data_IF_858559413035
#
_entry.id   IF_858559413035
#
_cell.length_a   1.000
_cell.length_b   1.000
_cell.length_c   1.000
_cell.angle_alpha   90.00
_cell.angle_beta   90.00
_cell.angle_gamma   90.00
#
_symmetry.space_group_name_H-M   'P 1'
#
loop_
_entity.id
_entity.type
_entity.pdbx_description
1 polymer ?
#
# COMPACT_ATOMS: atom_id res chain seq x y z
N UNK A 1 7.75 3.36 10.50
CA UNK A 1 6.86 2.91 11.08
C UNK A 1 5.95 3.47 12.39
N UNK A 2 6.65 3.40 13.09
CA UNK A 2 6.35 4.16 14.70
C UNK A 2 5.70 5.46 14.83
N UNK A 3 6.71 6.34 14.07
CA UNK A 3 6.60 7.61 14.43
C UNK A 3 5.42 8.56 13.13
N UNK A 4 5.18 7.31 12.25
CA UNK A 4 4.25 7.44 11.16
C UNK A 4 2.82 7.23 11.62
N UNK A 5 2.62 6.01 12.31
CA UNK A 5 1.27 5.71 13.12
C UNK A 5 1.58 6.38 14.52
N UNK A 6 2.29 7.12 15.00
CA UNK A 6 1.92 8.00 16.32
C UNK A 6 1.05 9.45 15.70
N UNK A 7 2.02 9.84 14.71
CA UNK A 7 1.04 10.92 14.05
C UNK A 7 0.21 10.63 13.77
N UNK A 8 -0.28 9.13 12.93
CA UNK A 8 -1.86 9.17 12.27
C UNK A 8 -2.20 9.27 13.86
N UNK A 9 -2.62 8.51 14.84
CA UNK A 9 -3.61 8.07 16.01
C UNK A 9 -3.54 9.54 16.58
N UNK A 10 -2.23 10.41 16.51
CA UNK A 10 -2.30 11.84 17.28
C UNK A 10 -3.35 13.28 16.53
N UNK A 11 -3.65 12.53 14.97
CA UNK A 11 -4.13 13.59 14.34
C UNK A 11 -5.37 12.99 14.71
N UNK A 12 -5.69 11.68 14.56
CA UNK A 12 -6.95 10.86 15.00
C UNK A 12 -7.99 11.27 16.33
N UNK A 13 -7.25 12.52 17.17
CA UNK A 13 -6.82 12.22 19.06
C UNK A 13 -7.31 10.77 19.55
N UNK A 14 -6.82 9.68 19.17
CA UNK A 14 -6.62 8.57 19.67
C UNK A 14 -5.61 7.67 19.84
N UNK A 15 -4.31 8.92 20.22
CA UNK A 15 -3.03 8.25 20.91
C UNK A 15 -3.38 7.31 21.89
N UNK A 16 -4.20 7.25 22.61
CA UNK A 16 -4.14 6.72 24.12
C UNK A 16 -4.07 4.96 23.81
N UNK A 17 -5.04 4.87 22.35
CA UNK A 17 -4.98 3.55 22.03
C UNK A 17 -3.56 3.12 20.80
N UNK A 18 -2.51 4.03 20.77
CA UNK A 18 -1.24 2.96 20.30
C UNK A 18 -0.82 1.34 21.39
N UNK A 19 -1.11 1.18 22.70
CA UNK A 19 -0.77 0.42 23.12
C UNK A 19 -1.67 -1.19 22.37
N UNK A 20 -2.35 -0.97 22.04
CA UNK A 20 -3.28 -1.71 21.91
C UNK A 20 -2.97 -2.04 20.18
N UNK A 21 -2.54 -0.84 19.43
CA UNK A 21 -3.01 -0.61 17.97
C UNK A 21 -1.14 -1.34 17.88
N UNK A 22 -0.04 -1.33 18.85
CA UNK A 22 1.30 -2.12 18.68
C UNK A 22 0.92 -3.55 18.59
N UNK A 23 -0.39 -3.88 19.86
CA UNK A 23 -0.21 -5.81 19.81
C UNK A 23 -1.12 -6.20 18.89
N UNK A 24 -1.83 -5.38 17.98
CA UNK A 24 -2.55 -5.35 17.17
C UNK A 24 -1.50 -5.57 15.71
N UNK A 25 -0.42 -5.02 15.30
CA UNK A 25 0.64 -4.83 14.64
C UNK A 25 1.16 -6.44 14.43
N UNK A 26 1.05 -6.74 15.77
CA UNK A 26 1.77 -8.00 15.64
C UNK A 26 1.40 -9.11 15.31
N UNK A 27 -0.09 -9.63 15.67
CA UNK A 27 -1.07 -10.01 15.11
C UNK A 27 -1.50 -10.19 13.39
N UNK A 28 -1.41 -9.09 13.44
CA UNK A 28 -1.75 -8.94 11.86
C UNK A 28 -0.38 -9.23 11.24
N UNK A 29 0.71 -8.70 11.47
CA UNK A 29 1.73 -9.30 10.71
C UNK A 29 1.29 -10.94 10.58
N UNK A 30 1.51 -11.65 11.78
CA UNK A 30 1.45 -13.21 11.96
C UNK A 30 0.29 -13.81 11.09
N UNK A 31 -1.09 -12.97 11.09
CA UNK A 31 -1.79 -13.44 9.94
C UNK A 31 -1.58 -13.08 8.40
N UNK A 32 -0.65 -12.29 8.47
CA UNK A 32 -0.64 -11.96 6.93
C UNK A 32 1.46 -12.93 6.42
N UNK A 33 1.47 -13.65 7.11
CA UNK A 33 2.28 -15.26 6.99
C UNK A 33 3.49 -14.43 7.23
N UNK A 34 3.94 -13.07 8.21
CA UNK A 34 5.43 -12.54 8.68
C UNK A 34 5.97 -12.61 7.60
N UNK A 35 5.62 -11.07 7.07
CA UNK A 35 6.69 -10.45 6.05
C UNK A 35 7.32 -9.95 6.96
N UNK A 36 8.71 -9.23 6.03
CA UNK A 36 9.34 -8.27 7.27
C UNK A 36 8.77 -7.10 7.21
N UNK A 37 8.70 -6.20 8.09
CA UNK A 37 8.21 -4.92 8.25
C UNK A 37 9.06 -4.11 7.51
N UNK A 38 9.47 -3.72 6.87
CA UNK A 38 9.43 -2.49 5.41
C UNK A 38 8.48 -1.90 4.73
N UNK A 39 8.99 -1.01 4.34
CA UNK A 39 7.69 -0.56 3.24
C UNK A 39 7.49 -1.19 1.77
N UNK A 40 6.42 -1.51 1.12
CA UNK A 40 5.12 -1.50 1.90
C UNK A 40 4.46 -2.07 2.99
N UNK A 41 4.82 -3.31 3.59
CA UNK A 41 4.04 -4.38 4.56
C UNK A 41 4.31 -3.32 6.26
N UNK A 42 4.89 -2.59 6.26
CA UNK A 42 4.81 -2.23 7.58
C UNK A 42 3.76 -1.16 7.91
N UNK A 43 3.47 -0.44 6.73
CA UNK A 43 1.99 0.31 6.35
C UNK A 43 1.26 0.05 6.29
N UNK A 44 0.86 -1.69 5.83
CA UNK A 44 -0.28 -2.25 5.79
C UNK A 44 -0.33 -2.50 7.05
N UNK A 45 0.34 -3.50 7.79
CA UNK A 45 0.14 -4.05 9.21
C UNK A 45 0.10 -2.94 10.37
N UNK A 46 0.22 -1.74 9.66
CA UNK A 46 0.09 -0.66 10.69
C UNK A 46 -1.41 -0.06 10.77
N UNK A 47 -1.63 0.02 9.37
CA UNK A 47 -2.65 0.96 9.18
C UNK A 47 -4.29 -0.21 9.07
N UNK A 48 -4.21 -1.23 8.91
CA UNK A 48 -4.94 -2.31 9.25
C UNK A 48 -5.19 -2.71 10.94
N UNK A 49 -3.81 -2.93 11.68
CA UNK A 49 -4.12 -3.11 12.89
C UNK A 49 -5.12 -1.41 13.85
N UNK A 50 -4.63 -0.52 13.45
CA UNK A 50 -5.82 0.73 13.75
C UNK A 50 -6.77 0.66 13.51
N UNK A 51 -7.40 0.24 11.97
CA UNK A 51 -8.58 -0.21 11.50
C UNK A 51 -9.34 -1.10 12.63
N UNK A 52 -8.47 -2.21 13.09
CA UNK A 52 -9.08 -3.34 13.86
C UNK A 52 -9.10 -2.86 15.33
N UNK A 53 -8.57 -2.23 15.72
CA UNK A 53 -8.40 -1.80 16.99
C UNK A 53 -9.62 -0.32 16.81
N UNK A 54 -9.80 0.36 16.38
CA UNK A 54 -10.84 1.55 16.10
C UNK A 54 -12.05 0.53 15.84
N UNK A 55 -12.42 0.06 15.08
CA UNK A 55 -13.92 -0.25 15.36
C UNK A 55 -13.96 -1.52 16.08
N UNK A 56 -13.31 -2.37 16.83
CA UNK A 56 -13.13 -3.21 17.62
C UNK A 56 -13.63 -5.04 16.94
N UNK A 57 -13.38 -4.84 15.76
CA UNK A 57 -13.46 -6.11 15.04
C UNK A 57 -12.85 -6.18 14.09
N UNK A 58 -11.72 -7.35 14.17
CA UNK A 58 -10.24 -8.00 12.81
C UNK A 58 -11.45 -7.95 11.71
N UNK A 59 -10.60 -7.57 10.48
CA UNK A 59 -10.70 -7.12 8.99
C UNK A 59 -12.36 -7.17 8.72
N UNK A 60 -13.09 -6.30 10.12
CA UNK A 60 -14.40 -6.14 9.85
C UNK A 60 -14.35 -4.69 8.15
N UNK A 61 -13.53 -4.44 7.89
CA UNK A 61 -12.74 -3.48 6.81
C UNK A 61 -11.35 -3.68 6.51
N UNK A 62 -11.54 -4.61 5.26
CA UNK A 62 -9.78 -4.86 4.71
C UNK A 62 -10.10 -3.85 3.30
N UNK A 63 -8.56 -3.05 3.55
CA UNK A 63 -7.68 -2.58 2.41
C UNK A 63 -7.90 -2.69 0.97
N UNK A 64 -7.79 -2.41 0.33
CA UNK A 64 -7.50 -2.18 -0.73
C UNK A 64 -6.10 -3.25 -1.36
N UNK A 65 -5.10 -2.36 -0.54
CA UNK A 65 -3.92 -2.58 -0.38
C UNK A 65 -3.34 -4.24 0.18
N UNK A 66 -4.16 -4.71 1.26
CA UNK A 66 -3.87 -5.61 2.12
C UNK A 66 -4.94 -6.90 1.17
N UNK A 67 -5.97 -6.45 0.27
CA UNK A 67 -6.26 -6.68 -0.63
C UNK A 67 -5.43 -7.67 -1.64
N UNK A 68 -4.85 -6.96 -2.22
CA UNK A 68 -4.29 -6.83 -3.10
C UNK A 68 -2.71 -8.02 -2.71
N UNK A 69 -2.44 -7.90 -1.29
CA UNK A 69 -1.79 -8.96 -0.69
C UNK A 69 -1.69 -9.97 -0.33
N UNK A 70 -3.18 -10.23 -0.12
CA UNK A 70 -3.90 -11.56 -0.17
C UNK A 70 -3.93 -12.05 -1.41
N UNK A 71 -4.43 -11.17 -2.76
CA UNK A 71 -3.64 -12.33 -3.95
C UNK A 71 -2.78 -11.80 -4.43
N UNK A 72 -1.48 -11.77 -3.54
CA UNK A 72 -0.18 -11.94 -4.79
C UNK A 72 0.35 -10.97 -5.07
N UNK A 73 -0.57 -9.69 -5.08
CA UNK A 73 -0.10 -8.91 -6.06
C UNK A 73 1.56 -8.01 -5.47
N UNK A 74 2.02 -8.62 -4.23
CA UNK A 74 3.08 -7.95 -3.78
C UNK A 74 4.25 -9.04 -3.57
N UNK A 75 4.10 -10.53 -4.61
CA UNK A 75 4.60 -11.22 -4.21
C UNK A 75 4.19 -12.26 -3.08
N UNK A 76 5.11 -14.01 -2.92
CA UNK A 76 4.94 -14.85 -1.91
C UNK A 76 5.14 -14.08 -0.66
N UNK A 77 3.75 -14.72 0.16
CA UNK A 77 4.62 -14.45 1.96
C UNK A 77 5.44 -14.93 2.03
N UNK A 78 6.58 -15.18 3.68
CA UNK A 78 6.92 -15.87 4.04
C UNK A 78 6.29 -17.38 4.83
N UNK A 79 5.58 -17.24 5.29
CA UNK A 79 4.46 -18.19 5.95
C UNK A 79 3.39 -18.37 5.57
N UNK A 80 2.14 -18.79 5.67
CA UNK A 80 0.88 -19.17 5.49
C UNK A 80 0.05 -17.87 5.68
N UNK A 81 -1.10 -17.05 4.93
CA UNK A 81 -1.93 -15.70 5.72
C UNK A 81 -2.78 -16.95 6.19
N UNK A 82 -3.39 -15.99 6.89
CA UNK A 82 -4.45 -17.11 7.89
C UNK A 82 -5.80 -16.92 7.08
N UNK A 83 -6.29 -17.87 7.81
CA UNK A 83 -7.46 -18.22 6.90
C UNK A 83 -8.45 -17.15 7.20
N UNK A 84 -8.81 -16.59 8.10
CA UNK A 84 -9.32 -15.14 8.78
C UNK A 84 -9.06 -14.23 7.73
N UNK A 85 -8.26 -14.07 7.58
CA UNK A 85 -7.58 -12.96 6.76
C UNK A 85 -7.94 -12.76 5.44
N UNK A 86 -7.92 -14.27 4.89
CA UNK A 86 -8.07 -14.45 3.26
C UNK A 86 -9.56 -14.74 3.17
N UNK A 87 -10.51 -15.29 4.02
CA UNK A 87 -11.80 -15.13 3.35
C UNK A 87 -12.53 -13.81 3.85
N UNK A 88 -12.24 -12.93 4.88
CA UNK A 88 -12.82 -11.51 4.94
C UNK A 88 -11.93 -10.48 3.79
N UNK A 89 -10.89 -11.12 3.42
CA UNK A 89 -9.99 -9.94 2.11
C UNK A 89 -10.40 -10.89 0.67
N UNK A 90 -11.01 -11.58 0.30
CA UNK A 90 -10.62 -12.39 -0.71
C UNK A 90 -12.04 -13.15 -1.06
N UNK A 91 -13.17 -13.53 -0.13
CA UNK A 91 -13.91 -14.28 0.03
C UNK A 91 -13.79 -16.15 -0.62
N UNK A 92 -14.41 -16.09 -1.83
CA UNK A 92 -14.25 -18.21 -2.43
C UNK A 92 -12.92 -17.51 -3.21
N UNK A 93 -12.51 -16.01 -3.31
CA UNK A 93 -10.97 -16.15 -4.34
C UNK A 93 -10.20 -16.77 -3.83
N UNK A 94 -9.51 -17.56 -4.53
CA UNK A 94 -8.30 -18.15 -4.41
C UNK A 94 -7.02 -17.57 -4.17
N UNK A 95 -5.84 -17.64 -3.76
CA UNK A 95 -5.19 -16.55 -3.57
C UNK A 95 -3.78 -16.78 -4.70
N UNK A 96 -3.78 -16.30 -5.31
CA UNK A 96 -2.33 -16.90 -6.77
C UNK A 96 -1.02 -15.87 -6.41
N UNK A 97 0.06 -16.45 -6.70
CA UNK A 97 1.27 -15.89 -5.89
C UNK A 97 2.50 -15.66 -7.28
N UNK A 98 1.61 -14.84 -8.65
CA UNK A 98 2.73 -14.66 -9.66
C UNK A 98 3.49 -13.86 -9.40
N UNK A 99 4.64 -13.67 -10.24
CA UNK A 99 5.73 -12.67 -9.82
C UNK A 99 4.71 -11.27 -10.83
N UNK A 100 4.07 -10.29 -9.88
CA UNK A 100 3.26 -9.27 -10.39
C UNK A 100 3.49 -8.57 -11.51
N UNK A 101 4.85 -8.47 -11.53
CA UNK A 101 5.78 -7.72 -12.82
C UNK A 101 5.40 -8.41 -14.15
N UNK A 102 4.92 -9.45 -14.08
CA UNK A 102 4.67 -10.43 -15.36
C UNK A 102 3.52 -9.61 -15.97
N UNK A 103 2.36 -9.06 -15.21
CA UNK A 103 1.07 -8.54 -15.56
C UNK A 103 0.65 -7.41 -15.70
N UNK A 104 2.12 -6.41 -16.29
CA UNK A 104 2.70 -5.77 -16.57
C UNK A 104 2.47 -5.10 -17.85
N UNK A 105 2.46 -4.60 -19.13
CA UNK A 105 2.71 -3.96 -20.12
C UNK A 105 3.98 -3.44 -19.76
N UNK A 106 5.22 -3.04 -20.77
CA UNK A 106 5.89 -1.87 -20.87
C UNK A 106 5.14 -0.32 -20.78
N UNK A 107 5.47 0.62 -19.80
CA UNK A 107 4.52 1.67 -19.41
C UNK A 107 5.59 2.88 -19.68
N UNK A 108 6.62 2.92 -20.76
CA UNK A 108 7.56 4.02 -21.38
C UNK A 108 6.90 4.89 -22.51
N UNK A 109 6.43 4.12 -23.16
CA UNK A 109 5.88 4.74 -24.39
C UNK A 109 4.30 5.36 -23.97
N UNK A 110 4.03 4.64 -23.21
CA UNK A 110 2.07 5.05 -22.64
C UNK A 110 2.23 6.41 -21.86
N UNK A 111 3.41 6.34 -20.92
CA UNK A 111 4.04 7.83 -19.90
C UNK A 111 4.20 8.47 -20.94
N UNK A 112 5.27 8.40 -21.78
CA UNK A 112 5.11 9.73 -22.87
C UNK A 112 4.40 10.28 -23.77
N UNK A 113 3.42 9.72 -24.10
CA UNK A 113 2.29 9.93 -24.32
C UNK A 113 1.37 10.61 -23.89
N UNK A 114 0.96 10.46 -22.56
CA UNK A 114 0.02 10.85 -21.60
C UNK A 114 0.71 11.80 -20.86
N UNK A 115 2.30 11.88 -20.71
CA UNK A 115 2.62 13.15 -20.21
C UNK A 115 2.87 14.15 -21.51
N UNK A 116 2.58 14.54 -22.84
CA UNK A 116 2.75 14.93 -23.81
C UNK A 116 3.89 16.06 -23.79
N UNK A 117 3.90 16.98 -24.27
CA UNK A 117 4.70 18.49 -24.04
C UNK A 117 5.21 18.29 -23.12
N UNK A 118 4.94 18.06 -21.69
CA UNK A 118 5.43 18.78 -20.61
C UNK A 118 7.04 18.12 -20.34
N UNK A 119 7.36 16.65 -20.56
CA UNK A 119 8.49 16.80 -20.07
C UNK A 119 9.44 17.02 -20.87
N UNK A 120 10.91 17.83 -20.82
CA UNK A 120 11.92 18.26 -21.54
C UNK A 120 13.09 16.93 -21.41
N UNK A 121 13.18 16.10 -20.36
CA UNK A 121 14.07 15.21 -20.27
C UNK A 121 13.28 13.85 -19.78
N UNK A 122 14.02 12.65 -20.12
CA UNK A 122 13.59 11.20 -20.05
C UNK A 122 13.42 11.15 -18.43
N UNK A 123 14.22 11.99 -17.57
CA UNK A 123 13.71 12.06 -15.97
C UNK A 123 11.81 12.21 -16.15
N UNK A 124 12.19 13.75 -16.52
CA UNK A 124 10.71 14.23 -16.57
C UNK A 124 9.73 13.17 -17.00
N UNK A 125 9.70 12.01 -18.28
CA UNK A 125 8.56 11.22 -18.41
C UNK A 125 9.26 10.38 -17.72
N UNK A 126 9.90 9.77 -16.66
CA UNK A 126 9.93 8.79 -15.23
C UNK A 126 9.17 9.35 -14.22
N UNK A 127 9.43 10.85 -13.88
CA UNK A 127 8.45 11.60 -12.63
C UNK A 127 6.90 11.22 -13.03
N UNK A 128 6.94 11.49 -14.25
CA UNK A 128 5.61 11.07 -15.26
C UNK A 128 4.87 9.47 -14.58
N UNK A 129 5.86 8.45 -15.31
CA UNK A 129 5.33 7.79 -14.86
C UNK A 129 5.70 6.64 -13.83
N UNK A 130 5.70 7.48 -12.78
CA UNK A 130 6.05 7.29 -11.30
C UNK A 130 4.76 7.89 -10.51
N UNK A 131 4.74 9.07 -11.12
CA UNK A 131 3.78 9.46 -10.19
C UNK A 131 3.27 10.62 -11.01
N UNK A 132 2.03 9.87 -11.69
CA UNK A 132 1.49 10.92 -12.93
C UNK A 132 0.63 11.85 -12.33
N UNK A 133 0.15 11.40 -10.78
CA UNK A 133 -1.28 12.43 -9.95
C UNK A 133 -0.77 14.04 -10.38
N UNK A 134 0.83 13.56 -9.81
CA UNK A 134 1.45 15.06 -9.22
C UNK A 134 2.02 16.03 -10.25
N UNK A 135 2.96 14.66 -11.24
CA UNK A 135 3.80 15.63 -12.27
C UNK A 135 3.37 16.29 -13.28
N UNK A 136 1.74 16.45 -13.14
CA UNK A 136 1.54 17.61 -14.07
C UNK A 136 2.02 18.62 -13.50
N UNK A 137 1.14 19.50 -12.04
CA UNK A 137 1.42 20.22 -11.48
C UNK A 137 2.97 20.62 -11.74
N UNK A 138 3.84 20.13 -10.84
CA UNK A 138 5.44 19.70 -10.74
C UNK A 138 6.00 20.41 -11.73
N UNK A 139 5.63 19.58 -12.84
CA UNK A 139 6.53 19.78 -14.36
C UNK A 139 6.25 21.41 -14.40
N UNK A 140 4.89 21.55 -14.36
CA UNK A 140 4.54 22.89 -15.00
C UNK A 140 5.11 24.48 -14.28
N UNK A 141 5.38 23.84 -12.54
CA UNK A 141 6.17 24.67 -11.63
C UNK A 141 7.56 24.59 -12.02
N UNK A 142 8.15 23.48 -12.36
CA UNK A 142 9.78 23.35 -12.50
C UNK A 142 9.89 24.11 -13.93
N UNK A 143 9.15 24.47 -14.77
CA UNK A 143 9.24 25.04 -16.10
C UNK A 143 8.53 26.49 -16.01
N UNK A 144 7.88 26.75 -14.92
CA UNK A 144 7.03 28.17 -14.92
C UNK A 144 6.44 28.51 -16.31
N UNK A 145 5.58 27.03 -16.45
CA UNK A 145 4.40 26.84 -17.42
C UNK A 145 3.07 27.52 -16.61
N UNK A 146 2.18 28.00 -17.35
CA UNK A 146 1.08 28.60 -16.97
C UNK A 146 0.00 27.65 -16.91
#
# INVERSE_FOLDING_TARGET
>A
MLSNLESQLTAMNVYHLLPQVLEEVSRVRADMGYPPLATPSSQMCGAQATTNVLTGSRYSMVSKELKGYCRGMYGKPPGPISQELLEKALGDEKPDFPRPGDLLEPGWEKAKEEAGSLPRTEEDVLTYALFPNYAVDFLKNKYQLS
#
